data_IF_076583348561
#
_entry.id   IF_076583348561
#
_cell.length_a   1.000
_cell.length_b   1.000
_cell.length_c   1.000
_cell.angle_alpha   90.00
_cell.angle_beta   90.00
_cell.angle_gamma   90.00
#
_symmetry.space_group_name_H-M   'P 1'
#
loop_
_entity.id
_entity.type
_entity.pdbx_description
1 polymer ?
#
# COMPACT_ATOMS: atom_id res chain seq x y z
N UNK A 1 70.50 9.57 -3.84
CA UNK A 1 68.66 9.57 -3.88
C UNK A 1 69.16 10.88 -2.52
N UNK A 2 68.33 11.87 -2.95
CA UNK A 2 67.86 12.88 -1.99
C UNK A 2 66.48 12.80 -0.89
N UNK A 3 66.47 13.31 -0.17
CA UNK A 3 64.91 13.24 0.61
C UNK A 3 63.90 13.43 0.54
N UNK A 4 64.13 14.74 -1.16
CA UNK A 4 63.27 15.15 -1.30
C UNK A 4 62.50 14.05 -2.32
N UNK A 5 63.17 13.36 -3.26
CA UNK A 5 62.99 11.98 -4.24
C UNK A 5 62.22 11.40 -3.70
N UNK A 6 62.77 10.68 -2.01
CA UNK A 6 61.53 10.09 -1.83
C UNK A 6 60.11 10.43 -0.89
N UNK A 7 59.96 11.77 -0.60
CA UNK A 7 58.73 12.25 -0.82
C UNK A 7 58.08 12.49 -1.83
N UNK A 8 58.04 12.60 -3.04
CA UNK A 8 57.93 13.03 -3.94
C UNK A 8 57.61 11.61 -4.80
N UNK A 9 58.34 10.75 -4.53
CA UNK A 9 57.83 8.87 -4.83
C UNK A 9 56.73 8.55 -3.87
N UNK A 10 56.43 9.17 -2.59
CA UNK A 10 55.31 9.10 -1.47
C UNK A 10 54.46 9.71 -2.29
N UNK A 11 54.33 10.81 -2.13
CA UNK A 11 53.19 11.99 -2.36
C UNK A 11 52.66 11.27 -4.08
N UNK A 12 53.43 10.52 -5.15
CA UNK A 12 52.54 10.10 -6.46
C UNK A 12 52.21 8.95 -6.20
N UNK A 13 52.40 8.42 -5.50
CA UNK A 13 51.82 6.84 -4.96
C UNK A 13 50.68 7.37 -3.62
N UNK A 14 50.72 7.73 -3.17
CA UNK A 14 49.19 8.48 -2.36
C UNK A 14 48.05 8.98 -3.21
N UNK A 15 48.38 9.88 -4.31
CA UNK A 15 47.80 10.41 -4.84
C UNK A 15 47.01 8.81 -5.90
N UNK A 16 47.80 7.87 -6.49
CA UNK A 16 47.25 6.39 -7.43
C UNK A 16 46.70 6.10 -6.20
N UNK A 17 46.44 6.06 -4.78
CA UNK A 17 46.04 4.66 -4.03
C UNK A 17 44.66 6.11 -3.21
N UNK A 18 44.55 7.38 -3.75
CA UNK A 18 43.15 8.16 -3.37
C UNK A 18 42.45 7.93 -4.98
N UNK A 19 42.87 7.90 -5.80
CA UNK A 19 42.06 7.96 -7.23
C UNK A 19 41.51 6.09 -7.43
N UNK A 20 42.41 5.24 -6.84
CA UNK A 20 41.79 4.10 -6.60
C UNK A 20 40.78 3.67 -5.47
N UNK A 21 40.89 4.76 -4.49
CA UNK A 21 39.69 4.66 -3.27
C UNK A 21 38.90 5.05 -4.07
N UNK A 22 38.84 6.65 -4.71
CA UNK A 22 37.65 6.93 -4.54
C UNK A 22 36.72 6.73 -6.28
N UNK A 23 37.59 6.13 -6.68
CA UNK A 23 36.87 5.41 -7.98
C UNK A 23 36.40 3.80 -7.84
N UNK A 24 36.58 3.47 -6.43
CA UNK A 24 36.14 2.37 -5.60
C UNK A 24 34.97 2.09 -5.15
N UNK A 25 34.85 3.18 -4.22
CA UNK A 25 33.60 4.50 -3.26
C UNK A 25 32.44 4.75 -4.75
N UNK A 26 32.90 4.87 -5.43
CA UNK A 26 31.73 5.40 -6.31
C UNK A 26 31.39 4.10 -7.18
N UNK A 27 32.12 2.78 -7.51
CA UNK A 27 31.65 1.84 -8.38
C UNK A 27 30.75 0.99 -6.74
N UNK A 28 30.92 0.98 -5.71
CA UNK A 28 30.56 0.45 -4.83
C UNK A 28 29.39 1.07 -4.51
N UNK A 29 28.99 2.57 -4.17
CA UNK A 29 27.77 3.15 -4.33
C UNK A 29 26.80 3.28 -5.47
N UNK A 30 27.51 3.18 -6.85
CA UNK A 30 26.38 2.55 -7.85
C UNK A 30 26.04 1.14 -7.73
N UNK A 31 26.96 0.27 -7.27
CA UNK A 31 26.19 -1.11 -6.82
C UNK A 31 24.76 -1.34 -5.70
N UNK A 32 25.42 0.00 -4.73
CA UNK A 32 24.04 -0.34 -3.86
C UNK A 32 22.59 0.98 -4.48
N UNK A 33 22.84 1.78 -5.12
CA UNK A 33 21.57 2.24 -5.98
C UNK A 33 20.99 1.57 -6.64
N UNK A 34 21.79 0.68 -7.30
CA UNK A 34 21.12 -0.65 -7.83
C UNK A 34 20.41 -1.36 -7.68
N UNK A 35 20.60 -1.91 -6.28
CA UNK A 35 20.19 -3.02 -4.90
C UNK A 35 18.93 -2.30 -4.56
N UNK A 36 18.90 -1.37 -4.48
CA UNK A 36 17.91 -0.28 -3.71
C UNK A 36 16.73 -0.09 -4.41
N UNK A 37 17.40 0.63 -5.90
CA UNK A 37 16.11 0.24 -6.58
C UNK A 37 15.47 -0.59 -6.96
N UNK A 38 15.93 -1.76 -7.13
CA UNK A 38 15.77 -3.10 -7.38
C UNK A 38 14.26 -3.76 -6.24
N UNK A 39 14.76 -3.72 -5.49
CA UNK A 39 13.93 -3.28 -4.17
C UNK A 39 13.08 -2.67 -3.82
N UNK A 40 12.98 -1.66 -4.05
CA UNK A 40 11.70 -0.65 -4.06
C UNK A 40 10.91 -0.86 -5.24
N UNK A 41 11.68 -1.60 -6.56
CA UNK A 41 10.28 -2.04 -7.50
C UNK A 41 9.49 -3.09 -7.10
N UNK A 42 10.44 -4.26 -6.33
CA UNK A 42 10.05 -5.44 -5.61
C UNK A 42 8.78 -4.92 -4.96
N UNK A 43 8.64 -3.62 -3.83
CA UNK A 43 7.85 -3.73 -3.30
C UNK A 43 6.91 -2.52 -4.16
N UNK A 44 6.77 -2.08 -4.96
CA UNK A 44 5.36 -1.32 -5.57
C UNK A 44 4.95 -2.53 -6.57
N UNK A 45 5.82 -3.40 -6.83
CA UNK A 45 5.26 -4.75 -7.75
C UNK A 45 4.42 -5.37 -6.22
N UNK A 46 4.26 -5.57 -5.56
CA UNK A 46 3.90 -6.45 -4.85
C UNK A 46 2.52 -5.68 -4.11
N UNK A 47 2.64 -3.92 -3.69
CA UNK A 47 2.22 -3.22 -3.30
C UNK A 47 0.95 -3.25 -4.13
N UNK A 48 1.25 -2.79 -5.74
CA UNK A 48 0.29 -2.86 -7.03
C UNK A 48 -0.61 -4.63 -6.62
N UNK A 49 0.00 -5.37 -7.14
CA UNK A 49 -0.70 -6.43 -6.92
C UNK A 49 -1.77 -6.83 -5.43
N UNK A 50 -1.49 -6.51 -3.99
CA UNK A 50 -2.50 -6.62 -3.15
C UNK A 50 -3.17 -5.25 -3.08
N UNK A 51 -3.05 -4.06 -3.85
CA UNK A 51 -4.54 -3.16 -3.97
C UNK A 51 -5.26 -3.95 -4.95
N UNK A 52 -4.85 -4.41 -6.13
CA UNK A 52 -5.45 -5.41 -7.15
C UNK A 52 -6.49 -6.36 -6.39
N UNK A 53 -5.62 -6.84 -5.70
CA UNK A 53 -6.34 -8.17 -5.20
C UNK A 53 -7.44 -7.71 -3.96
N UNK A 54 -7.06 -6.61 -3.43
CA UNK A 54 -8.47 -6.27 -2.13
C UNK A 54 -9.22 -5.51 -2.97
N UNK A 55 -9.08 -4.65 -3.77
CA UNK A 55 -9.98 -4.12 -4.57
C UNK A 55 -11.04 -5.11 -5.29
N UNK A 56 -10.35 -6.29 -5.28
CA UNK A 56 -11.20 -6.96 -5.78
C UNK A 56 -12.36 -7.97 -5.29
N UNK A 57 -11.47 -8.05 -3.77
CA UNK A 57 -12.20 -9.03 -2.77
C UNK A 57 -13.01 -7.90 -2.04
N UNK A 58 -12.82 -6.55 -1.90
CA UNK A 58 -13.71 -5.86 -1.26
C UNK A 58 -15.37 -5.62 -2.07
N UNK A 59 -15.36 -5.81 -3.12
CA UNK A 59 -16.05 -5.56 -4.15
C UNK A 59 -17.23 -6.54 -4.32
N UNK A 60 -16.32 -7.90 -4.00
CA UNK A 60 -16.97 -9.22 -3.57
C UNK A 60 -17.53 -9.49 -2.42
N UNK A 61 -17.17 -8.85 -1.00
CA UNK A 61 -17.57 -9.05 -0.08
C UNK A 61 -18.83 -8.20 0.52
N UNK A 62 -19.11 -6.62 -0.17
CA UNK A 62 -19.89 -5.77 0.52
C UNK A 62 -21.49 -6.13 -0.13
N UNK A 63 -22.37 -5.39 0.75
CA UNK A 63 -23.90 -5.91 0.00
C UNK A 63 -23.87 -3.81 0.26
N UNK A 64 -24.02 -3.84 -1.79
CA UNK A 64 -24.45 -2.48 -2.05
C UNK A 64 -25.84 -2.14 -1.80
N UNK A 65 -26.50 -1.26 -0.89
CA UNK A 65 -28.34 -0.71 -0.94
C UNK A 65 -28.57 0.52 -1.43
N UNK A 66 -28.74 0.58 -1.75
CA UNK A 66 -29.38 2.23 -2.62
C UNK A 66 -30.69 2.31 -1.56
N UNK A 67 -30.94 3.32 -1.02
CA UNK A 67 -32.47 3.93 -0.23
C UNK A 67 -32.89 5.49 -0.91
N UNK A 68 -33.66 5.26 -1.41
CA UNK A 68 -34.25 6.05 -2.58
C UNK A 68 -36.05 6.11 -1.85
N UNK A 69 -36.47 7.43 -1.61
CA UNK A 69 -37.69 7.81 -0.82
C UNK A 69 -38.20 6.59 0.01
N UNK A 70 -37.38 6.54 0.91
CA UNK A 70 -36.99 6.07 2.61
C UNK A 70 -37.62 4.40 2.24
N UNK A 71 -37.46 3.65 1.10
CA UNK A 71 -37.40 2.64 0.38
C UNK A 71 -35.42 1.98 0.07
N UNK A 72 -35.59 1.15 1.15
CA UNK A 72 -34.20 0.24 0.33
C UNK A 72 -34.25 -0.97 -0.44
N UNK A 73 -33.17 -0.72 -1.27
CA UNK A 73 -33.00 -1.98 -2.51
C UNK A 73 -31.80 -2.50 -3.15
N UNK A 74 -31.39 -3.70 -2.74
CA UNK A 74 -30.18 -3.98 -3.03
C UNK A 74 -29.94 -4.07 -4.43
N UNK A 75 -28.51 -3.52 -4.63
CA UNK A 75 -27.78 -2.78 -6.23
C UNK A 75 -27.19 -4.43 -6.29
N UNK A 76 -26.16 -4.76 -5.09
CA UNK A 76 -25.24 -6.26 -5.35
C UNK A 76 -25.01 -6.89 -3.58
N UNK A 77 -25.05 -7.46 -4.11
CA UNK A 77 -24.12 -8.70 -2.67
C UNK A 77 -25.39 -9.44 -1.87
N UNK A 78 -25.71 -10.05 -2.43
CA UNK A 78 -27.08 -10.75 -1.83
C UNK A 78 -26.89 -11.50 -0.21
N UNK A 79 -25.33 -12.20 -0.98
CA UNK A 79 -24.96 -13.54 0.70
C UNK A 79 -24.44 -12.49 1.90
N UNK A 80 -23.77 -11.14 1.01
CA UNK A 80 -23.32 -10.22 1.94
C UNK A 80 -24.86 -9.55 2.69
N UNK A 81 -25.30 -9.69 2.00
CA UNK A 81 -26.40 -8.51 2.99
C UNK A 81 -27.32 -9.78 3.85
N UNK A 82 -27.69 -11.07 3.48
CA UNK A 82 -27.61 -12.15 3.92
C UNK A 82 -27.05 -12.47 5.50
N UNK A 83 -25.73 -12.29 5.45
CA UNK A 83 -24.64 -12.49 6.42
C UNK A 83 -24.60 -11.31 7.26
N UNK A 84 -25.02 -9.85 6.82
CA UNK A 84 -25.09 -8.83 7.79
C UNK A 84 -26.69 -9.29 8.41
N UNK A 85 -27.49 -9.27 7.87
CA UNK A 85 -28.72 -9.58 8.38
C UNK A 85 -28.82 -10.61 9.76
N UNK A 86 -28.00 -11.92 9.47
CA UNK A 86 -27.91 -12.76 10.30
C UNK A 86 -26.97 -12.46 11.46
N UNK A 87 -26.13 -11.52 11.78
CA UNK A 87 -25.53 -11.05 12.37
C UNK A 87 -26.28 -10.02 13.12
N UNK A 88 -27.39 -9.15 12.26
CA UNK A 88 -27.57 -8.07 13.37
C UNK A 88 -29.16 -8.74 13.68
N UNK A 89 -29.52 -10.13 13.66
CA UNK A 89 -30.62 -11.10 14.07
C UNK A 89 -31.84 -10.50 13.09
N UNK A 90 -31.84 -9.75 12.55
CA UNK A 90 -32.80 -9.10 11.31
C UNK A 90 -33.33 -10.01 10.13
N UNK A 91 -34.46 -9.63 9.47
CA UNK A 91 -35.11 -10.52 8.02
C UNK A 91 -33.73 -9.61 7.00
N UNK A 92 -33.02 -10.64 6.12
CA UNK A 92 -32.90 -10.24 4.72
C UNK A 92 -33.00 -10.15 4.05
N UNK A 93 -33.91 -8.98 4.11
CA UNK A 93 -34.14 -7.69 3.40
C UNK A 93 -33.45 -6.34 3.53
N UNK A 94 -33.57 -5.52 2.68
CA UNK A 94 -32.87 -4.41 2.31
C UNK A 94 -32.74 -3.56 3.91
N UNK A 95 -34.34 -3.68 3.57
CA UNK A 95 -35.21 -2.21 4.78
C UNK A 95 -34.98 -2.76 6.21
N UNK A 96 -35.14 -3.78 6.32
CA UNK A 96 -34.85 -4.75 7.66
C UNK A 96 -33.28 -4.35 8.24
N UNK A 97 -32.15 -4.58 7.58
CA UNK A 97 -31.03 -4.09 7.55
C UNK A 97 -30.56 -2.79 8.24
N UNK A 98 -30.76 -2.30 7.05
CA UNK A 98 -31.19 -0.52 6.90
C UNK A 98 -31.72 -0.03 8.05
N UNK A 99 -32.69 -0.50 8.66
CA UNK A 99 -33.26 -0.14 9.82
C UNK A 99 -32.72 -0.29 10.80
N UNK A 100 -32.17 -1.65 11.10
CA UNK A 100 -31.43 -2.17 12.58
C UNK A 100 -29.88 -1.51 12.79
N UNK A 101 -29.14 -1.18 11.45
CA UNK A 101 -28.29 -0.33 11.10
C UNK A 101 -28.28 0.96 11.41
N UNK A 102 -29.57 1.93 11.29
CA UNK A 102 -30.01 2.96 11.16
C UNK A 102 -30.06 3.29 13.23
N UNK A 103 -30.74 2.19 13.34
CA UNK A 103 -31.05 2.09 15.43
C UNK A 103 -29.80 1.82 15.94
N UNK A 104 -28.92 1.03 15.38
CA UNK A 104 -27.98 1.16 16.45
C UNK A 104 -26.69 2.42 15.96
N UNK A 105 -27.05 3.27 14.87
CA UNK A 105 -26.28 4.39 14.88
C UNK A 105 -27.19 5.43 14.59
N UNK A 106 -27.55 6.60 15.49
CA UNK A 106 -28.35 7.32 15.23
C UNK A 106 -27.85 8.80 14.62
N UNK A 107 -26.55 9.07 14.63
CA UNK A 107 -25.53 9.56 13.79
C UNK A 107 -25.87 9.66 12.11
N UNK A 108 -25.50 8.13 11.80
CA UNK A 108 -26.46 7.65 10.56
C UNK A 108 -27.97 8.13 9.96
N UNK A 109 -28.90 7.78 10.48
CA UNK A 109 -30.18 8.65 10.38
C UNK A 109 -30.32 9.79 10.03
N UNK A 110 -29.64 10.47 10.28
CA UNK A 110 -29.45 12.19 9.63
C UNK A 110 -28.81 12.14 8.05
N UNK A 111 -28.09 11.25 7.35
CA UNK A 111 -27.17 10.91 6.28
C UNK A 111 -28.36 10.43 5.62
N UNK A 112 -29.07 9.52 5.98
CA UNK A 112 -30.13 8.46 4.95
C UNK A 112 -31.36 9.02 4.63
N UNK A 113 -31.98 10.47 5.53
CA UNK A 113 -32.67 11.55 5.06
C UNK A 113 -32.84 12.23 3.59
#
# INVERSE_FOLDING_TARGET
MTSLDLILAAAAGAVCLAICATLWALAQRRAFDARMAAMLRRLQELESGSLATQASSEAFDNALVAVEDGSARLVSGEDSLAACAQVLDVAATPDAVVQALTAGDPDHAARLK
#
